data_IF_077167838557
#
_entry.id   IF_077167838557
#
_cell.length_a   1.000
_cell.length_b   1.000
_cell.length_c   1.000
_cell.angle_alpha   90.00
_cell.angle_beta   90.00
_cell.angle_gamma   90.00
#
_symmetry.space_group_name_H-M   'P 1'
#
loop_
_entity.id
_entity.type
_entity.pdbx_description
1 polymer ?
#
# COMPACT_ATOMS: atom_id res chain seq x y z
N UNK A 1 -3.00 17.82 46.63
CA UNK A 1 -1.95 16.69 46.58
C UNK A 1 -2.78 15.77 45.44
N UNK A 2 -3.38 16.42 44.24
CA UNK A 2 -4.39 15.34 43.30
C UNK A 2 -4.04 15.63 41.89
N UNK A 3 -3.25 15.91 41.76
CA UNK A 3 -2.32 16.19 40.13
C UNK A 3 -1.44 14.70 39.48
N UNK A 4 -1.31 13.99 40.48
CA UNK A 4 -0.83 12.25 39.76
C UNK A 4 -1.29 11.41 39.10
N UNK A 5 -3.11 11.70 39.50
CA UNK A 5 -3.60 10.72 38.76
C UNK A 5 -3.92 10.99 37.47
N UNK A 6 -3.95 12.35 37.21
CA UNK A 6 -4.55 12.49 35.98
C UNK A 6 -3.44 12.53 34.55
N UNK A 7 -2.37 12.74 35.05
CA UNK A 7 -1.12 12.14 33.98
C UNK A 7 -1.12 10.74 33.34
N UNK A 8 -1.10 9.77 34.55
CA UNK A 8 -1.44 8.22 34.39
C UNK A 8 -2.64 8.17 33.27
N UNK A 9 -4.02 8.45 33.48
CA UNK A 9 -4.77 8.17 32.39
C UNK A 9 -5.06 8.37 31.55
N UNK A 10 -3.77 9.40 31.33
CA UNK A 10 -3.94 10.47 29.71
C UNK A 10 -2.72 9.15 28.92
N UNK A 11 -2.23 9.22 29.99
CA UNK A 11 -1.13 7.92 29.11
C UNK A 11 -1.07 6.56 28.67
N UNK A 12 -2.12 6.29 29.60
CA UNK A 12 -2.94 4.43 29.32
C UNK A 12 -3.85 4.44 27.97
N UNK A 13 -3.03 3.65 27.29
CA UNK A 13 -3.41 3.26 25.88
C UNK A 13 -5.03 2.45 26.39
N UNK A 14 -6.25 2.51 25.87
CA UNK A 14 -7.22 1.99 25.68
C UNK A 14 -7.30 1.22 25.03
N UNK A 15 -6.84 0.87 23.14
CA UNK A 15 -6.12 -0.14 22.91
C UNK A 15 -5.37 0.57 21.70
N UNK A 16 -5.05 -0.34 20.59
CA UNK A 16 -3.83 -0.29 19.66
C UNK A 16 -4.16 -0.27 18.05
N UNK A 17 -4.54 0.52 17.58
CA UNK A 17 -4.78 0.29 15.59
C UNK A 17 -3.17 0.47 15.15
N UNK A 18 -3.75 -1.13 14.33
CA UNK A 18 -2.77 -1.38 13.74
C UNK A 18 -3.03 -0.80 11.90
N UNK A 19 -1.99 -0.15 11.41
CA UNK A 19 -2.08 0.16 9.91
C UNK A 19 -0.83 -0.39 9.21
N UNK A 20 -1.39 -0.89 8.48
CA UNK A 20 -1.04 -2.38 7.48
C UNK A 20 -0.89 -1.82 5.73
N UNK A 21 -0.07 -1.28 5.39
CA UNK A 21 0.22 -0.70 4.01
C UNK A 21 0.97 -1.51 3.35
N UNK A 22 2.40 -1.96 4.34
CA UNK A 22 3.01 -2.37 3.70
C UNK A 22 4.28 -1.22 3.46
N UNK A 23 4.19 -0.55 4.56
CA UNK A 23 4.59 -0.52 5.81
C UNK A 23 3.59 -0.68 6.97
N UNK A 24 4.43 -1.39 7.98
CA UNK A 24 3.16 -1.96 9.19
C UNK A 24 3.50 -0.79 10.62
N UNK A 25 2.38 -0.34 10.96
CA UNK A 25 2.13 1.01 12.33
C UNK A 25 1.90 0.59 13.18
N UNK A 26 1.78 0.25 14.22
CA UNK A 26 0.97 0.54 15.52
C UNK A 26 1.09 1.61 16.42
N UNK A 27 -0.46 1.78 16.31
CA UNK A 27 -0.80 3.33 17.04
C UNK A 27 -1.19 2.83 18.35
N UNK A 28 -0.86 3.45 19.40
CA UNK A 28 -1.35 3.29 20.94
C UNK A 28 -2.48 4.58 21.06
N UNK A 29 -3.40 4.33 21.26
CA UNK A 29 -4.52 5.31 21.65
C UNK A 29 -5.70 5.07 22.90
N UNK A 30 -5.56 5.92 23.70
CA UNK A 30 -6.18 6.42 24.70
C UNK A 30 -7.46 6.33 24.54
N UNK A 31 -8.08 6.80 26.00
CA UNK A 31 -9.75 6.75 26.15
C UNK A 31 -10.33 8.41 25.47
N UNK A 32 -9.54 9.13 25.38
CA UNK A 32 -9.93 10.46 24.29
C UNK A 32 -9.70 10.81 22.92
N UNK A 33 -9.40 9.16 22.43
CA UNK A 33 -8.92 9.40 20.77
C UNK A 33 -8.01 9.61 21.14
N UNK A 34 -6.38 9.97 21.42
CA UNK A 34 -5.34 10.53 21.29
C UNK A 34 -4.32 9.26 21.25
N UNK A 35 -3.37 9.97 20.14
CA UNK A 35 -2.21 8.58 19.99
C UNK A 35 -0.79 9.15 20.94
N UNK A 36 -0.48 7.77 22.00
CA UNK A 36 0.10 8.00 23.48
C UNK A 36 1.40 7.30 22.83
N UNK A 37 1.33 6.23 21.79
CA UNK A 37 2.41 5.77 21.73
C UNK A 37 2.34 5.22 19.85
N UNK A 38 3.40 5.15 19.19
CA UNK A 38 3.62 4.90 18.15
C UNK A 38 4.93 4.03 17.85
N UNK A 39 4.63 2.68 17.13
CA UNK A 39 6.02 1.90 16.68
C UNK A 39 5.40 1.51 15.30
N UNK A 40 6.84 1.36 14.64
CA UNK A 40 7.39 0.98 13.47
C UNK A 40 6.93 -0.92 13.88
N UNK A 41 5.83 -1.18 13.15
CA UNK A 41 5.72 -3.28 13.25
C UNK A 41 6.86 -3.99 12.56
N UNK A 42 7.26 -2.83 11.46
CA UNK A 42 8.60 -3.78 10.51
C UNK A 42 9.49 -2.75 9.71
N UNK A 43 10.89 -3.17 9.43
CA UNK A 43 11.54 -2.13 9.28
C UNK A 43 11.35 -0.86 8.28
N UNK A 44 10.24 -1.02 7.43
CA UNK A 44 9.18 0.01 6.36
C UNK A 44 8.35 0.65 7.29
N UNK A 45 8.10 0.21 8.04
CA UNK A 45 7.04 0.64 9.29
C UNK A 45 7.61 1.94 10.04
N UNK A 46 9.01 1.17 10.68
CA UNK A 46 10.28 1.89 11.51
C UNK A 46 10.90 3.08 10.46
N UNK A 47 10.74 2.89 9.10
CA UNK A 47 11.25 4.24 8.56
C UNK A 47 10.10 5.63 7.85
N UNK A 48 9.07 4.61 7.88
CA UNK A 48 7.52 6.05 7.90
C UNK A 48 7.72 6.54 8.91
N UNK A 49 7.94 6.35 9.96
CA UNK A 49 7.80 6.79 10.95
C UNK A 49 9.08 7.83 11.63
N UNK A 50 9.88 7.57 11.42
CA UNK A 50 11.13 8.24 11.08
C UNK A 50 11.07 9.87 11.03
N UNK A 51 11.63 10.65 12.40
CA UNK A 51 10.99 11.71 12.38
C UNK A 51 9.68 12.84 12.48
N UNK A 52 8.28 11.50 12.39
CA UNK A 52 7.11 12.23 12.87
C UNK A 52 6.66 12.25 14.07
N UNK A 53 5.71 13.51 14.69
CA UNK A 53 5.61 13.53 16.00
C UNK A 53 3.91 13.13 16.22
N UNK A 54 3.46 12.25 16.34
CA UNK A 54 2.02 12.02 16.58
C UNK A 54 1.80 11.88 18.34
N UNK A 55 2.55 12.34 19.30
CA UNK A 55 1.77 11.96 20.72
C UNK A 55 1.12 13.56 21.02
N UNK A 56 -0.30 13.09 21.48
CA UNK A 56 -1.08 13.64 21.51
C UNK A 56 -2.53 14.08 20.33
N UNK A 57 -2.03 13.68 19.02
CA UNK A 57 -2.89 13.93 18.04
C UNK A 57 -4.12 12.82 17.77
N UNK A 58 -4.64 13.24 17.30
CA UNK A 58 -6.25 12.38 16.99
C UNK A 58 -5.63 10.95 16.62
N UNK A 59 -6.05 10.01 16.98
CA UNK A 59 -5.75 8.90 16.01
C UNK A 59 -6.65 8.91 14.34
N UNK A 60 -7.40 9.26 14.56
CA UNK A 60 -7.67 9.42 12.93
C UNK A 60 -6.74 10.55 12.17
N UNK A 61 -6.31 11.77 12.44
CA UNK A 61 -5.17 12.76 11.75
C UNK A 61 -3.93 11.57 11.73
N UNK A 62 -3.88 10.81 12.68
CA UNK A 62 -2.05 10.44 12.57
C UNK A 62 -2.75 9.24 11.50
N UNK A 63 -3.26 8.67 11.54
CA UNK A 63 -3.86 7.28 10.44
C UNK A 63 -3.83 8.08 9.05
N UNK A 64 -4.30 9.16 8.70
CA UNK A 64 -4.23 10.17 7.42
C UNK A 64 -3.14 10.41 6.85
N UNK A 65 -2.16 10.91 8.00
CA UNK A 65 -1.10 11.75 7.58
C UNK A 65 0.35 10.48 7.39
N UNK A 66 0.22 9.13 8.19
CA UNK A 66 0.72 8.50 8.14
C UNK A 66 0.35 7.32 6.75
N UNK A 67 -0.83 7.67 6.27
CA UNK A 67 -1.10 6.51 4.95
C UNK A 67 -0.81 7.89 3.74
N UNK A 68 -0.87 9.15 4.03
CA UNK A 68 -0.29 10.35 3.22
C UNK A 68 1.12 10.05 2.97
N UNK A 69 1.91 10.10 3.92
CA UNK A 69 3.49 9.49 4.04
C UNK A 69 3.90 8.17 3.20
N UNK A 70 3.51 7.27 3.47
CA UNK A 70 2.99 5.59 2.81
C UNK A 70 2.98 6.03 1.09
N UNK A 71 2.03 6.81 0.82
CA UNK A 71 1.65 7.02 -1.11
C UNK A 71 2.95 8.26 -1.24
N UNK A 72 3.28 8.94 -0.45
CA UNK A 72 4.19 10.03 -1.08
C UNK A 72 5.77 9.74 -0.79
N UNK A 73 5.82 8.16 -0.15
CA UNK A 73 6.90 7.29 -0.31
C UNK A 73 7.10 6.56 -1.42
N UNK A 74 5.89 6.30 -2.05
CA UNK A 74 5.67 5.41 -3.16
C UNK A 74 5.11 3.96 -2.26
N UNK A 75 4.43 3.80 -1.28
CA UNK A 75 4.62 2.46 -0.64
C UNK A 75 3.12 1.92 -1.01
N UNK A 76 2.22 2.88 -0.92
CA UNK A 76 0.99 3.17 -1.49
C UNK A 76 0.56 3.46 -2.93
N UNK A 77 -0.14 2.54 -4.09
CA UNK A 77 -0.12 2.83 -5.38
C UNK A 77 -1.34 3.07 -5.28
N UNK A 78 -1.99 3.57 -6.84
CA UNK A 78 -3.43 2.93 -7.21
C UNK A 78 -3.53 1.87 -7.58
N UNK A 79 -4.70 1.19 -6.78
CA UNK A 79 -4.94 -0.18 -6.90
C UNK A 79 -4.59 -0.95 -5.71
N UNK A 80 -3.50 -0.50 -4.77
CA UNK A 80 -3.11 -0.84 -3.63
C UNK A 80 -4.29 -0.73 -2.80
N UNK A 81 -3.98 -1.54 -1.30
CA UNK A 81 -4.53 -2.09 -0.18
C UNK A 81 -4.33 -1.26 1.12
N UNK A 82 -5.21 -1.09 2.09
CA UNK A 82 -4.52 -0.43 3.54
C UNK A 82 -5.52 -1.42 4.20
N UNK A 83 -4.89 -2.24 4.83
CA UNK A 83 -5.11 -3.01 5.93
C UNK A 83 -5.83 -2.41 7.27
N UNK A 84 -6.28 -2.30 8.05
CA UNK A 84 -6.71 -1.23 9.60
C UNK A 84 -7.47 -2.56 10.11
N UNK A 85 -6.51 -2.58 12.09
CA UNK A 85 -7.31 -3.65 12.68
C UNK A 85 -7.41 -2.72 14.01
N UNK A 86 -8.39 -3.22 14.95
CA UNK A 86 -7.90 -3.00 15.95
C UNK A 86 -7.69 -3.60 17.13
N UNK A 87 -6.80 -3.22 18.25
CA UNK A 87 -6.65 -4.62 19.28
C UNK A 87 -7.43 -3.46 20.58
N UNK A 88 -8.51 -4.31 21.36
CA UNK A 88 -8.28 -3.45 23.07
C UNK A 88 -9.52 -4.56 23.73
N UNK A 89 -9.62 -4.64 24.45
CA UNK A 89 -10.11 -5.24 25.51
C UNK A 89 -11.61 -4.66 25.99
N UNK A 90 -11.93 -3.86 25.42
CA UNK A 90 -13.11 -2.60 25.14
C UNK A 90 -14.12 -3.24 23.95
N UNK A 91 -14.63 -4.35 23.91
CA UNK A 91 -14.98 -5.00 22.66
C UNK A 91 -15.91 -3.67 21.94
N UNK A 92 -16.75 -2.85 22.52
CA UNK A 92 -17.79 -2.20 22.12
C UNK A 92 -16.72 -1.02 21.61
N UNK A 93 -15.88 -0.47 21.49
CA UNK A 93 -15.17 0.56 21.21
C UNK A 93 -14.16 -0.05 20.24
N UNK A 94 -13.98 -1.17 20.36
CA UNK A 94 -12.79 -1.57 19.31
C UNK A 94 -13.86 -1.75 17.80
N UNK A 95 -14.89 -2.34 17.96
CA UNK A 95 -16.06 -2.37 16.70
C UNK A 95 -15.95 -0.93 16.15
N UNK A 96 -16.88 0.26 17.60
CA UNK A 96 -16.86 1.70 16.73
C UNK A 96 -15.57 2.22 16.17
N UNK A 97 -14.54 2.24 16.79
CA UNK A 97 -13.06 2.64 16.72
C UNK A 97 -12.86 2.11 14.88
N UNK A 98 -12.95 0.98 14.65
CA UNK A 98 -12.44 0.20 13.52
C UNK A 98 -13.20 0.64 12.37
N UNK A 99 -14.50 0.42 12.63
CA UNK A 99 -15.73 0.88 11.82
C UNK A 99 -15.87 2.33 11.21
N UNK A 100 -15.56 3.14 11.76
CA UNK A 100 -14.96 4.77 11.91
C UNK A 100 -14.18 5.15 11.09
N UNK A 101 -13.05 4.40 11.96
CA UNK A 101 -11.45 4.90 10.85
C UNK A 101 -11.15 4.24 9.17
N UNK A 102 -12.01 2.85 9.14
CA UNK A 102 -11.89 1.78 7.87
C UNK A 102 -13.30 3.29 6.73
N UNK A 103 -14.16 3.55 7.24
CA UNK A 103 -15.04 4.32 6.60
C UNK A 103 -14.27 6.01 6.15
N UNK A 104 -13.62 6.28 7.22
CA UNK A 104 -13.10 7.83 7.44
C UNK A 104 -11.76 7.59 6.42
N UNK A 105 -10.81 6.88 6.86
CA UNK A 105 -9.78 6.45 5.82
C UNK A 105 -10.55 6.50 4.24
N UNK A 106 -11.25 5.28 3.85
CA UNK A 106 -11.90 5.23 2.78
C UNK A 106 -12.26 6.42 2.01
N UNK A 107 -13.06 6.94 2.42
CA UNK A 107 -13.04 8.80 1.89
C UNK A 107 -12.23 9.72 1.98
N UNK A 108 -11.15 9.30 2.63
CA UNK A 108 -9.64 10.11 2.39
C UNK A 108 -8.97 9.71 1.41
N UNK A 109 -8.88 8.42 1.50
CA UNK A 109 -7.69 8.05 -0.17
C UNK A 109 -8.77 7.60 -1.26
N UNK A 110 -10.07 8.28 -1.15
CA UNK A 110 -10.58 7.43 -2.61
C UNK A 110 -11.05 6.42 -3.14
N UNK A 111 -11.41 5.81 -4.43
CA UNK A 111 -12.02 4.27 -4.72
C UNK A 111 -11.08 3.87 -5.37
N UNK A 112 -9.78 4.71 -5.73
CA UNK A 112 -8.23 3.87 -6.27
C UNK A 112 -7.64 2.98 -5.23
N UNK A 113 -8.11 3.12 -3.59
CA UNK A 113 -7.14 2.34 -2.75
C UNK A 113 -8.31 1.73 -1.99
N UNK A 114 -8.34 0.27 -1.81
CA UNK A 114 -8.90 -0.38 -0.65
C UNK A 114 -8.49 -0.66 0.29
N UNK A 115 -9.76 -0.16 1.62
CA UNK A 115 -9.42 -0.03 3.12
C UNK A 115 -10.42 -1.23 3.68
N UNK A 116 -9.44 -1.96 4.22
CA UNK A 116 -10.63 -2.79 4.96
C UNK A 116 -10.12 -3.79 6.71
N UNK A 117 -10.70 -4.11 6.85
CA UNK A 117 -9.98 -4.84 7.75
C UNK A 117 -9.03 -6.10 7.36
N UNK A 118 -7.74 -6.38 8.26
CA UNK A 118 -6.77 -7.57 7.89
C UNK A 118 -7.58 -9.04 7.23
N UNK A 119 -8.21 -9.36 8.44
CA UNK A 119 -9.11 -10.21 7.99
C UNK A 119 -10.09 -10.36 6.75
N UNK A 120 -10.57 -9.26 6.51
CA UNK A 120 -11.27 -9.34 4.93
C UNK A 120 -10.47 -9.34 3.67
N UNK A 121 -9.29 -8.68 3.95
CA UNK A 121 -8.33 -8.61 2.93
C UNK A 121 -7.58 -10.06 2.40
N UNK A 122 -7.40 -10.68 3.48
CA UNK A 122 -6.90 -11.89 3.70
C UNK A 122 -8.01 -13.28 3.08
N UNK A 123 -9.11 -13.13 3.38
CA UNK A 123 -10.45 -13.77 3.08
C UNK A 123 -10.43 -13.81 1.51
N UNK A 124 -10.08 -12.08 1.14
CA UNK A 124 -10.49 -12.12 -0.20
C UNK A 124 -9.35 -12.79 -0.82
N UNK A 125 -8.20 -12.58 -0.53
CA UNK A 125 -6.61 -13.10 -1.02
C UNK A 125 -7.47 -14.75 -1.28
N UNK A 126 -7.43 -15.24 -0.30
CA UNK A 126 -7.63 -16.75 -0.01
C UNK A 126 -8.53 -17.31 -1.00
N UNK A 127 -9.87 -16.20 -1.49
CA UNK A 127 -10.91 -16.45 -2.20
C UNK A 127 -10.32 -16.77 -3.80
N UNK A 128 -9.50 -15.24 -3.85
CA UNK A 128 -8.75 -15.21 -5.09
C UNK A 128 -7.48 -16.46 -5.75
N UNK A 129 -7.18 -17.44 -4.47
CA UNK A 129 -6.24 -17.96 -4.87
C UNK A 129 -6.83 -19.41 -4.81
N UNK A 130 -8.03 -19.63 -4.63
CA UNK A 130 -9.08 -20.57 -4.45
C UNK A 130 -9.32 -20.76 -5.99
N UNK A 131 -9.51 -19.74 -6.90
CA UNK A 131 -10.19 -19.78 -7.92
C UNK A 131 -9.58 -20.90 -8.83
N UNK A 132 -10.18 -22.06 -9.51
CA UNK A 132 -9.24 -22.63 -10.25
C UNK A 132 -8.71 -22.47 -11.31
N UNK A 133 -7.41 -22.27 -12.25
CA UNK A 133 -6.67 -21.81 -13.07
C UNK A 133 -7.17 -22.98 -14.41
N UNK A 134 -8.50 -22.95 -14.77
CA UNK A 134 -8.66 -23.90 -15.81
C UNK A 134 -10.41 -23.23 -16.48
N UNK A 135 -9.87 -22.10 -17.18
CA UNK A 135 -9.90 -22.37 -18.65
C UNK A 135 -9.08 -22.56 -20.00
N UNK A 136 -8.32 -23.24 -19.59
CA UNK A 136 -8.10 -24.03 -21.07
C UNK A 136 -9.12 -24.08 -22.02
N UNK A 137 -8.80 -22.79 -22.72
CA UNK A 137 -9.94 -22.69 -23.75
C UNK A 137 -8.98 -23.77 -24.99
N UNK A 138 -9.28 -24.75 -25.10
CA UNK A 138 -8.38 -25.73 -25.95
C UNK A 138 -9.18 -24.96 -27.91
N UNK A 139 -8.49 -24.20 -27.73
CA UNK A 139 -8.02 -23.45 -29.30
C UNK A 139 -8.44 -24.87 -30.42
N UNK A 140 -9.40 -25.49 -30.79
CA UNK A 140 -8.96 -26.73 -31.94
C UNK A 140 -8.03 -26.31 -33.17
N UNK A 141 -7.02 -27.16 -33.05
CA UNK A 141 -5.98 -27.73 -33.55
C UNK A 141 -6.50 -27.36 -35.19
N UNK A 142 -6.11 -25.96 -36.36
CA UNK A 142 -6.32 -26.39 -37.21
C UNK A 142 -5.85 -27.43 -38.32
N UNK A 143 -6.56 -28.45 -38.61
CA UNK A 143 -6.09 -30.11 -39.81
C UNK A 143 -4.93 -29.16 -40.44
N UNK A 144 -3.89 -29.90 -40.96
CA UNK A 144 -3.26 -29.50 -42.02
C UNK A 144 -3.50 -29.63 -43.69
N UNK A 145 -3.38 -28.49 -43.70
CA UNK A 145 -3.87 -27.85 -45.42
C UNK A 145 -2.69 -28.51 -46.29
N UNK A 146 -2.54 -29.04 -46.89
CA UNK A 146 -1.56 -29.62 -47.48
C UNK A 146 -0.57 -28.44 -48.61
N UNK A 147 0.60 -28.61 -48.36
CA UNK A 147 1.55 -27.56 -49.02
C UNK A 147 1.77 -27.40 -50.71
N UNK A 148 1.00 -26.67 -51.08
CA UNK A 148 1.03 -25.91 -52.39
C UNK A 148 2.72 -25.22 -52.55
N UNK A 149 3.13 -25.39 -53.67
CA UNK A 149 4.72 -24.69 -53.87
C UNK A 149 4.60 -23.92 -54.05
N UNK A 150 5.36 -22.55 -52.99
CA UNK A 150 5.43 -21.08 -53.66
C UNK A 150 6.96 -20.88 -53.98
N UNK A 151 7.01 -20.55 -55.42
CA UNK A 151 8.48 -19.96 -55.64
C UNK A 151 8.86 -19.12 -55.36
N UNK A 152 10.07 -18.72 -55.06
CA UNK A 152 10.99 -18.41 -53.98
C UNK A 152 11.28 -17.00 -54.37
N UNK A 153 10.45 -15.61 -53.47
CA UNK A 153 10.78 -14.65 -53.70
C UNK A 153 12.40 -13.83 -53.31
N UNK A 154 12.91 -12.87 -54.06
CA UNK A 154 14.61 -12.69 -53.22
C UNK A 154 13.92 -11.66 -51.61
N UNK A 155 14.71 -11.94 -51.23
CA UNK A 155 14.95 -11.26 -49.97
C UNK A 155 14.97 -9.77 -50.23
N UNK A 156 14.73 -8.48 -49.47
CA UNK A 156 14.92 -7.40 -49.31
C UNK A 156 16.31 -7.71 -48.27
N UNK A 157 17.26 -6.37 -48.75
CA UNK A 157 18.48 -6.43 -48.47
C UNK A 157 18.58 -4.95 -46.97
N UNK A 158 19.54 -5.69 -46.30
CA UNK A 158 19.68 -4.87 -45.15
C UNK A 158 19.93 -3.32 -45.08
N UNK A 159 18.84 -2.42 -44.36
CA UNK A 159 19.51 -1.36 -44.16
C UNK A 159 20.85 -0.74 -43.96
N UNK A 160 21.25 0.01 -44.73
CA UNK A 160 22.84 0.42 -43.62
C UNK A 160 23.12 1.42 -42.99
N UNK A 161 24.44 1.67 -41.31
CA UNK A 161 24.23 1.69 -40.61
C UNK A 161 24.31 3.24 -40.32
N UNK A 162 23.76 3.82 -39.50
CA UNK A 162 23.63 5.52 -39.47
C UNK A 162 24.95 6.10 -39.43
N UNK A 163 25.34 7.26 -39.63
CA UNK A 163 26.75 7.70 -39.55
C UNK A 163 26.77 8.09 -37.69
N UNK A 164 27.89 8.09 -37.47
CA UNK A 164 28.71 8.26 -36.09
C UNK A 164 28.74 10.08 -35.85
N UNK A 165 28.36 10.92 -34.80
CA UNK A 165 27.53 11.99 -34.26
C UNK A 165 29.42 12.44 -34.35
N UNK A 166 29.10 13.56 -34.86
CA UNK A 166 31.00 14.69 -35.19
C UNK A 166 30.92 15.11 -33.46
N UNK A 167 32.27 15.18 -33.25
CA UNK A 167 32.73 15.27 -31.82
C UNK A 167 32.75 16.66 -31.76
N UNK A 168 31.89 17.08 -30.16
CA UNK A 168 31.73 18.52 -29.75
C UNK A 168 33.28 19.40 -29.53
N UNK A 169 33.41 20.85 -29.99
CA UNK A 169 34.81 21.32 -29.69
C UNK A 169 35.05 21.55 -28.23
N UNK A 170 35.80 21.53 -27.92
CA UNK A 170 36.21 21.81 -26.27
C UNK A 170 36.36 23.51 -26.13
N UNK A 171 35.74 23.90 -25.03
CA UNK A 171 35.77 25.24 -24.67
C UNK A 171 37.46 26.08 -24.57
N UNK A 172 37.07 26.95 -25.01
CA UNK A 172 38.68 28.10 -25.24
C UNK A 172 38.60 28.81 -24.14
N UNK A 173 39.20 28.89 -22.51
CA UNK A 173 39.22 30.31 -21.98
C UNK A 173 40.36 30.68 -22.57
N UNK A 174 40.01 32.21 -22.53
CA UNK A 174 40.37 33.34 -22.30
C UNK A 174 40.87 33.67 -21.35
#
# INVERSE_FOLDING_TARGET
AAIIGGAWFWQTPRGTVHLEINPSVAIEVNRFDRVVGLAGENADGEALIEGYWSYGKEAETVVFELTDRAADAGDLAAGGAVALDVASDDEPWRAETEERLIADLSAHVGEDIMVARRADIEAAQAAADELPEEVVVEVPEPEPADPAPVEAAPAPAAPAPAPAPAPTPAPTYS
#
